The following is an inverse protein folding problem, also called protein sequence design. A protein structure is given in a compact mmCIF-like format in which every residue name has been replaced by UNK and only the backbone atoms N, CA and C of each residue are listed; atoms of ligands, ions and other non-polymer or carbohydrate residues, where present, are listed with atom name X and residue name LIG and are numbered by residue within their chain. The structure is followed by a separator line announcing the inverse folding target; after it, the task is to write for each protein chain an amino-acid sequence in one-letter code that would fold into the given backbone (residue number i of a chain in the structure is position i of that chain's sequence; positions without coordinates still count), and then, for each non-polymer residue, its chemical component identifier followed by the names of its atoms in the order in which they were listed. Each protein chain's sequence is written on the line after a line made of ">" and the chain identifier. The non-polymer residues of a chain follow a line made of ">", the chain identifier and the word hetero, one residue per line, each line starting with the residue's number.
data_IF_287704063717
#
_entry.id   IF_287704063717
#
_cell.length_a   1.000
_cell.length_b   1.000
_cell.length_c   1.000
_cell.angle_alpha   90.00
_cell.angle_beta   90.00
_cell.angle_gamma   90.00
#
_symmetry.space_group_name_H-M   'P 1'
#
loop_
_entity.id
_entity.type
_entity.pdbx_description
1 polymer ?
#
# COMPACT_ATOMS: atom_id res chain seq x y z
N UNK A 1 9.24 -1.46 1.25
CA UNK A 1 10.82 -0.85 2.21
C UNK A 1 11.12 0.28 1.21
N UNK A 2 11.76 1.23 1.12
CA UNK A 2 12.52 2.13 -0.04
C UNK A 2 13.73 2.46 0.69
N UNK A 3 15.33 3.17 -0.05
CA UNK A 3 16.18 3.27 0.34
C UNK A 3 16.24 4.60 -0.37
N UNK A 4 16.37 5.19 0.22
CA UNK A 4 16.37 7.06 -0.76
C UNK A 4 17.79 7.50 -0.49
N UNK A 5 18.51 7.53 -1.26
CA UNK A 5 19.95 8.06 -1.85
C UNK A 5 19.91 9.35 -1.37
N UNK A 6 20.74 10.11 -0.46
CA UNK A 6 20.55 11.68 -0.85
C UNK A 6 22.18 11.85 -0.74
N UNK A 7 22.33 13.22 -1.75
CA UNK A 7 23.40 14.14 -2.02
C UNK A 7 23.21 15.53 -0.87
N UNK A 8 24.10 15.64 -0.39
CA UNK A 8 24.05 16.79 0.55
C UNK A 8 22.59 17.21 1.23
N UNK A 9 22.02 16.44 1.55
CA UNK A 9 20.76 16.41 2.32
C UNK A 9 19.58 16.32 1.15
N UNK A 10 19.76 16.29 0.39
CA UNK A 10 18.99 16.27 -1.51
C UNK A 10 18.60 15.29 -1.83
N UNK A 11 17.32 14.50 -1.46
CA UNK A 11 17.41 13.17 -2.08
C UNK A 11 17.45 13.10 -3.57
N UNK A 12 17.59 12.37 -4.38
CA UNK A 12 18.26 12.48 -5.22
C UNK A 12 18.10 10.65 -6.28
N UNK A 13 17.60 10.22 -5.24
CA UNK A 13 16.90 8.45 -6.16
C UNK A 13 16.34 7.26 -4.57
N UNK A 14 15.47 6.94 -5.44
CA UNK A 14 14.29 5.80 -4.65
C UNK A 14 15.16 4.14 -5.05
N UNK A 15 15.20 3.64 -4.29
CA UNK A 15 15.59 1.91 -4.64
C UNK A 15 14.51 1.27 -3.46
N UNK A 16 14.37 0.03 -3.93
CA UNK A 16 13.87 -1.05 -2.70
C UNK A 16 14.64 -1.55 -1.77
N UNK A 17 14.57 -1.46 -0.83
CA UNK A 17 15.26 -2.25 0.43
C UNK A 17 14.89 -3.61 0.26
N UNK A 18 16.40 -4.17 0.14
CA UNK A 18 16.79 -5.61 -0.14
C UNK A 18 16.51 -6.23 1.32
N UNK A 19 16.23 -5.95 2.46
CA UNK A 19 16.04 -5.91 4.14
C UNK A 19 14.33 -6.09 4.38
N UNK A 20 13.62 -5.74 3.38
CA UNK A 20 12.13 -5.27 3.75
C UNK A 20 11.33 -6.81 3.29
N UNK A 21 10.43 -7.59 3.97
CA UNK A 21 9.96 -8.87 3.90
C UNK A 21 9.35 -8.92 2.44
N UNK A 22 8.33 -7.48 2.18
CA UNK A 22 7.20 -7.55 1.56
C UNK A 22 7.80 -7.19 -0.07
N UNK A 23 9.31 -7.03 0.01
CA UNK A 23 9.54 -5.98 -1.76
C UNK A 23 10.38 -6.43 -1.99
N UNK A 24 11.72 -7.21 -0.96
CA UNK A 24 12.99 -7.57 -1.19
C UNK A 24 13.99 -7.17 -1.62
N UNK A 25 13.66 -5.52 -1.89
CA UNK A 25 14.70 -4.97 -3.06
C UNK A 25 14.17 -4.37 -4.25
N UNK A 26 12.58 -5.06 -4.53
CA UNK A 26 11.85 -4.69 -5.41
C UNK A 26 11.34 -3.54 -5.43
N UNK A 27 10.78 -2.57 -6.03
CA UNK A 27 10.05 -1.51 -6.17
C UNK A 27 9.20 -0.57 -7.57
N UNK A 28 7.92 -0.52 -7.49
CA UNK A 28 7.42 -0.20 -8.44
C UNK A 28 7.87 1.45 -9.02
N UNK A 29 6.68 1.95 -10.24
CA UNK A 29 7.18 3.65 -11.24
C UNK A 29 6.94 4.19 -9.60
N UNK A 30 5.90 4.13 -9.55
CA UNK A 30 5.25 5.06 -8.71
C UNK A 30 6.02 5.58 -7.35
N UNK A 31 6.49 4.55 -6.94
CA UNK A 31 7.52 4.59 -5.84
C UNK A 31 8.80 5.56 -5.99
N UNK A 32 9.13 4.72 -7.20
CA UNK A 32 10.57 5.71 -7.86
C UNK A 32 10.55 7.02 -8.77
N UNK A 33 9.35 7.29 -8.67
CA UNK A 33 8.81 8.50 -9.47
C UNK A 33 8.57 9.33 -8.60
N UNK A 34 7.90 8.89 -7.19
CA UNK A 34 7.55 9.83 -5.61
C UNK A 34 8.55 11.06 -5.40
N UNK A 35 10.13 10.22 -5.74
CA UNK A 35 11.02 11.67 -5.38
C UNK A 35 10.68 12.51 -6.34
N UNK A 36 10.17 12.83 -7.14
CA UNK A 36 9.92 14.04 -8.14
C UNK A 36 8.88 15.02 -7.50
N UNK A 37 7.72 14.72 -6.80
CA UNK A 37 7.19 15.37 -6.08
C UNK A 37 7.59 15.66 -5.08
N UNK A 38 9.04 16.01 -4.63
CA UNK A 38 10.19 16.51 -3.45
C UNK A 38 9.94 17.94 -4.01
N UNK A 39 10.08 17.63 -5.65
CA UNK A 39 10.55 19.36 -5.84
C UNK A 39 9.64 20.00 -6.74
N UNK A 40 8.12 19.25 -6.96
CA UNK A 40 7.22 19.71 -7.15
C UNK A 40 7.02 21.52 -6.88
N UNK A 41 7.06 22.35 -8.04
CA UNK A 41 6.45 23.57 -8.08
C UNK A 41 5.27 23.81 -7.39
N UNK A 42 4.49 23.25 -7.69
CA UNK A 42 2.81 22.97 -6.78
C UNK A 42 2.74 22.78 -5.56
N UNK A 43 3.73 21.88 -5.17
CA UNK A 43 3.84 21.37 -3.71
C UNK A 43 3.09 22.31 -3.12
N UNK A 44 2.32 22.11 -2.25
CA UNK A 44 1.89 22.90 -0.80
C UNK A 44 3.59 23.47 -0.26
N UNK A 45 3.56 24.23 -0.06
CA UNK A 45 5.17 24.87 0.74
C UNK A 45 4.26 25.29 2.06
N UNK A 46 3.51 26.29 1.94
CA UNK A 46 2.70 27.11 3.78
C UNK A 46 1.48 26.13 4.04
N UNK A 47 1.45 27.00 4.80
CA UNK A 47 -0.33 26.22 5.94
C UNK A 47 -1.04 27.25 5.03
N UNK A 48 -2.20 27.17 4.51
CA UNK A 48 -2.63 28.47 4.62
C UNK A 48 -4.33 28.32 5.51
N UNK A 49 -5.03 29.06 5.86
CA UNK A 49 -6.45 28.96 6.77
C UNK A 49 -7.26 30.40 5.74
N UNK A 50 -8.51 29.90 5.06
CA UNK A 50 -9.08 30.78 4.55
C UNK A 50 -8.35 31.95 3.41
N UNK A 51 -7.30 31.13 2.93
CA UNK A 51 -6.61 31.86 1.67
C UNK A 51 -5.42 32.58 2.89
N UNK A 52 -5.45 32.83 3.65
CA UNK A 52 -3.92 33.57 4.48
C UNK A 52 -3.16 32.75 4.78
N UNK A 53 -1.67 33.16 4.60
CA UNK A 53 -0.86 32.20 4.92
C UNK A 53 -0.44 32.31 6.89
N UNK A 54 -0.75 31.38 7.55
CA UNK A 54 -0.51 30.95 8.74
C UNK A 54 0.74 30.52 9.60
N UNK A 55 1.14 30.53 10.56
CA UNK A 55 2.52 29.55 10.99
C UNK A 55 1.63 28.44 11.50
N UNK A 56 2.47 27.48 11.62
CA UNK A 56 2.36 26.28 12.11
C UNK A 56 1.76 25.96 13.75
N UNK A 57 1.94 27.03 14.60
CA UNK A 57 1.87 27.50 15.57
C UNK A 57 0.12 27.76 15.69
N UNK A 58 -0.49 28.55 14.94
CA UNK A 58 -2.00 28.84 14.59
C UNK A 58 -2.91 27.75 14.28
N UNK A 59 -2.13 26.54 13.33
CA UNK A 59 -2.89 25.57 13.14
C UNK A 59 -2.37 24.40 14.45
N UNK A 60 -1.89 24.48 15.53
CA UNK A 60 -1.60 23.84 16.61
C UNK A 60 -2.99 24.31 17.28
N UNK A 61 -2.91 25.27 17.74
CA UNK A 61 -4.04 26.48 18.41
C UNK A 61 -5.45 25.91 18.08
N UNK A 62 -5.40 26.04 16.50
CA UNK A 62 -7.06 25.69 16.52
C UNK A 62 -7.57 23.88 16.52
N UNK A 63 -6.04 22.95 16.22
CA UNK A 63 -6.71 21.42 16.75
C UNK A 63 -6.96 21.30 17.77
N UNK A 64 -6.15 21.81 18.86
CA UNK A 64 -6.25 21.89 20.29
C UNK A 64 -7.58 22.56 20.85
N UNK A 65 -8.22 23.64 20.33
CA UNK A 65 -9.48 23.82 20.77
C UNK A 65 -10.51 23.07 19.89
N UNK A 66 -10.48 22.95 19.02
CA UNK A 66 -11.31 21.64 18.41
C UNK A 66 -11.36 20.20 19.46
N UNK A 67 -10.26 19.71 19.67
CA UNK A 67 -9.72 18.31 20.38
C UNK A 67 -10.57 18.80 21.63
N UNK A 68 -10.36 19.99 22.24
CA UNK A 68 -10.74 20.45 23.45
C UNK A 68 -12.37 20.73 23.91
N UNK A 69 -13.25 20.83 22.34
CA UNK A 69 -14.81 21.38 22.29
C UNK A 69 -14.99 19.49 22.41
N UNK A 70 -14.08 18.71 21.96
CA UNK A 70 -14.74 17.34 21.84
C UNK A 70 -14.57 16.09 23.27
N UNK A 71 -14.05 16.79 23.95
CA UNK A 71 -13.92 16.18 25.62
C UNK A 71 -15.26 15.76 25.88
N UNK A 72 -15.67 16.85 26.57
CA UNK A 72 -17.02 16.89 27.14
C UNK A 72 -18.01 15.74 26.20
N UNK A 73 -17.65 15.90 24.80
CA UNK A 73 -18.60 14.70 24.00
C UNK A 73 -17.68 13.33 23.57
N UNK A 74 -17.33 12.87 24.52
CA UNK A 74 -16.49 12.14 24.64
C UNK A 74 -15.61 11.52 23.09
N UNK A 75 -15.49 12.92 21.99
CA UNK A 75 -15.21 12.77 20.87
C UNK A 75 -16.53 12.32 19.95
N UNK A 76 -17.57 12.87 20.35
CA UNK A 76 -19.01 12.35 18.88
C UNK A 76 -18.95 12.78 17.56
N UNK A 77 -18.19 14.12 17.87
CA UNK A 77 -18.22 15.06 16.67
C UNK A 77 -17.11 14.44 15.64
N UNK A 78 -16.01 13.63 15.92
CA UNK A 78 -14.88 12.90 15.26
C UNK A 78 -15.28 11.98 14.60
N UNK A 79 -14.46 12.01 13.22
CA UNK A 79 -14.64 11.06 12.07
C UNK A 79 -13.33 11.14 11.47
N UNK A 80 -12.73 9.97 11.92
CA UNK A 80 -11.21 9.81 11.36
C UNK A 80 -11.58 8.71 9.52
N UNK A 81 -10.94 9.06 8.30
CA UNK A 81 -11.44 8.53 7.43
C UNK A 81 -10.09 8.34 6.58
N UNK A 82 -9.78 7.08 6.68
CA UNK A 82 -8.34 6.70 6.14
C UNK A 82 -9.04 5.61 4.67
N UNK A 83 -7.89 5.47 4.13
CA UNK A 83 -7.73 4.14 3.28
C UNK A 83 -7.04 2.61 4.11
N UNK A 84 -7.16 2.07 3.16
CA UNK A 84 -6.46 0.72 4.52
C UNK A 84 -5.06 1.05 4.59
N UNK A 85 -5.05 0.79 5.91
CA UNK A 85 -3.68 1.09 6.50
C UNK A 85 -2.58 -0.12 7.10
N UNK A 86 -1.67 -0.56 6.55
CA UNK A 86 -0.52 -1.68 7.26
C UNK A 86 0.07 -0.57 7.81
N UNK A 87 0.62 0.15 8.49
CA UNK A 87 1.59 0.95 9.04
C UNK A 87 1.08 0.54 11.00
N UNK A 88 1.92 -0.27 11.01
CA UNK A 88 1.38 -0.35 12.79
C UNK A 88 1.42 0.82 13.34
N UNK A 89 2.11 1.91 13.44
CA UNK A 89 2.74 3.13 14.07
C UNK A 89 1.36 3.63 13.79
N UNK A 90 0.59 4.06 12.63
CA UNK A 90 -0.82 4.79 12.12
C UNK A 90 -1.68 3.85 12.97
N UNK A 91 -1.88 2.98 13.03
CA UNK A 91 -2.94 1.49 13.88
C UNK A 91 -2.44 1.87 15.43
N UNK A 92 -1.46 2.45 15.95
CA UNK A 92 -1.36 2.54 17.44
C UNK A 92 -1.94 3.98 17.70
N UNK A 93 -1.22 4.92 17.30
CA UNK A 93 -2.06 6.37 17.04
C UNK A 93 -3.52 6.45 16.64
N UNK A 94 -4.35 6.01 16.01
CA UNK A 94 -5.34 5.92 15.66
C UNK A 94 -5.87 4.98 16.70
N UNK A 95 -5.83 4.33 17.68
CA UNK A 95 -6.76 3.13 18.54
C UNK A 95 -6.14 4.33 19.93
N UNK A 96 -4.78 5.19 20.50
CA UNK A 96 -4.73 6.04 21.29
C UNK A 96 -6.41 7.10 21.14
N UNK A 97 -6.00 7.69 19.89
CA UNK A 97 -6.97 8.99 19.48
C UNK A 97 -8.83 7.79 20.00
N UNK A 98 -9.09 6.98 19.92
CA UNK A 98 -9.91 6.20 19.85
C UNK A 98 -10.88 5.92 21.27
N UNK A 99 -9.06 5.37 21.96
CA UNK A 99 -9.41 5.54 23.58
C UNK A 99 -9.20 6.40 24.19
N UNK A 100 -8.49 7.78 23.87
CA UNK A 100 -8.72 8.99 24.21
C UNK A 100 -10.79 10.04 24.20
N UNK A 101 -10.70 9.04 22.78
CA UNK A 101 -12.18 9.83 22.64
C UNK A 101 -13.23 8.75 21.86
N UNK A 102 -13.88 7.77 22.95
CA UNK A 102 -14.61 6.83 22.71
C UNK A 102 -15.79 6.80 21.91
N UNK A 103 -16.35 7.85 21.97
CA UNK A 103 -17.54 8.04 20.99
C UNK A 103 -16.82 8.93 19.32
N UNK A 104 -15.43 8.78 19.12
CA UNK A 104 -15.22 9.15 17.89
C UNK A 104 -15.43 7.49 17.27
N UNK A 105 -15.35 7.75 15.66
CA UNK A 105 -15.52 6.67 14.82
C UNK A 105 -14.15 6.80 13.47
N UNK A 106 -13.91 5.58 13.45
CA UNK A 106 -12.75 5.35 12.29
C UNK A 106 -13.36 4.86 11.18
N UNK A 107 -13.48 4.92 10.16
CA UNK A 107 -13.97 4.84 8.64
C UNK A 107 -12.61 4.36 7.64
N UNK A 108 -12.99 3.32 7.16
CA UNK A 108 -11.51 2.87 5.80
C UNK A 108 -12.28 2.81 4.65
N UNK A 109 -12.04 4.28 3.83
CA UNK A 109 -12.61 3.08 2.55
C UNK A 109 -11.67 2.98 1.12
N UNK A 110 -11.65 2.62 0.37
CA UNK A 110 -10.55 2.36 -0.90
C UNK A 110 -11.47 2.48 -1.80
N UNK A 111 -11.44 3.01 -3.23
CA UNK A 111 -11.67 3.41 -4.12
C UNK A 111 -12.08 2.08 -4.89
N UNK A 112 -10.75 1.07 -4.96
CA UNK A 112 -10.44 0.14 -5.84
C UNK A 112 -10.97 -1.08 -3.91
N UNK A 113 -12.22 -1.41 -3.93
CA UNK A 113 -11.58 -2.12 -2.77
C UNK A 113 -11.51 -4.03 -2.69
N UNK A 114 -11.20 -4.28 -1.59
CA UNK A 114 -10.81 -5.88 -1.30
C UNK A 114 -12.23 -6.52 -0.22
N UNK A 115 -13.61 -6.26 -0.87
CA UNK A 115 -14.36 -6.68 0.06
C UNK A 115 -15.26 -8.32 -0.35
N UNK A 116 -14.61 -8.35 -1.53
CA UNK A 116 -14.97 -9.70 -2.26
C UNK A 116 -13.69 -10.90 -2.10
N UNK A 117 -12.57 -10.25 -1.71
CA UNK A 117 -11.35 -10.93 -1.62
C UNK A 117 -11.74 -11.28 -0.19
N UNK A 118 -12.02 -10.34 0.84
CA UNK A 118 -12.25 -10.39 2.16
C UNK A 118 -13.33 -11.43 2.23
N UNK A 119 -14.52 -10.99 2.03
CA UNK A 119 -15.85 -12.22 1.98
C UNK A 119 -15.50 -13.52 1.56
N UNK A 120 -14.82 -13.91 0.54
CA UNK A 120 -14.15 -15.36 0.05
C UNK A 120 -13.29 -15.87 1.38
N UNK A 121 -12.78 -14.88 1.87
CA UNK A 121 -11.52 -15.58 2.75
C UNK A 121 -12.08 -15.99 4.04
N UNK A 122 -13.26 -14.81 4.31
CA UNK A 122 -14.25 -15.37 5.36
C UNK A 122 -14.94 -16.61 4.63
N UNK A 123 -15.86 -17.23 3.96
CA UNK A 123 -15.89 -17.65 3.59
C UNK A 123 -15.50 -19.13 3.75
N UNK A 124 -14.10 -19.04 3.34
CA UNK A 124 -13.62 -20.32 3.14
C UNK A 124 -13.04 -20.48 4.66
N UNK A 125 -12.15 -19.83 5.41
CA UNK A 125 -11.35 -20.41 6.40
C UNK A 125 -12.30 -19.95 7.61
N UNK A 126 -13.68 -18.70 7.82
CA UNK A 126 -14.06 -18.45 8.82
C UNK A 126 -13.54 -17.39 10.02
N UNK A 127 -12.82 -16.30 8.68
CA UNK A 127 -12.17 -15.21 9.05
C UNK A 127 -11.47 -14.75 8.40
N UNK A 128 -11.74 -13.71 8.47
CA UNK A 128 -10.19 -12.58 7.39
C UNK A 128 -8.85 -13.13 7.38
N UNK A 129 -8.28 -13.53 6.47
CA UNK A 129 -6.90 -13.71 6.33
C UNK A 129 -6.67 -13.14 4.99
N UNK A 130 -5.14 -12.84 5.27
CA UNK A 130 -4.45 -12.48 3.56
C UNK A 130 -3.71 -13.59 3.14
N UNK A 131 -3.84 -13.81 1.92
CA UNK A 131 -3.02 -14.76 1.13
C UNK A 131 -1.98 -14.44 0.81
N UNK A 132 -0.80 -15.59 0.91
CA UNK A 132 0.67 -14.70 0.48
C UNK A 132 1.10 -16.21 -0.46
N UNK A 133 1.38 -15.90 -1.77
CA UNK A 133 1.90 -16.85 -2.41
C UNK A 133 2.95 -17.19 -2.65
N UNK A 134 3.87 -18.39 -2.67
CA UNK A 134 4.92 -18.41 -2.52
C UNK A 134 5.39 -19.26 -4.21
N UNK A 135 5.56 -18.33 -5.18
CA UNK A 135 6.17 -18.59 -6.27
C UNK A 135 7.45 -18.94 -6.60
N UNK A 136 8.16 -18.79 -5.59
CA UNK A 136 9.50 -19.43 -5.82
C UNK A 136 9.27 -20.85 -5.41
N UNK A 137 8.12 -21.13 -5.40
CA UNK A 137 7.89 -22.90 -5.08
C UNK A 137 6.87 -23.40 -6.32
N UNK A 138 6.64 -22.58 -6.99
CA UNK A 138 5.70 -23.41 -7.75
C UNK A 138 6.11 -23.42 -9.36
N UNK A 139 6.03 -24.61 -9.36
CA UNK A 139 6.25 -25.37 -10.79
C UNK A 139 5.16 -25.06 -11.96
N UNK A 140 4.02 -24.87 -11.59
CA UNK A 140 2.67 -24.85 -12.17
C UNK A 140 1.54 -23.94 -11.72
N UNK A 141 1.38 -22.36 -12.46
CA UNK A 141 0.37 -21.88 -11.93
C UNK A 141 -0.64 -21.53 -12.98
N UNK A 142 -1.73 -21.52 -12.20
CA UNK A 142 -3.10 -20.81 -13.30
C UNK A 142 -3.30 -20.18 -12.73
N UNK A 143 -3.50 -18.88 -13.25
CA UNK A 143 -4.20 -17.61 -12.70
C UNK A 143 -5.43 -17.24 -13.60
N UNK A 144 -6.59 -17.05 -12.74
CA UNK A 144 -7.80 -16.67 -13.37
C UNK A 144 -8.63 -15.56 -12.96
N UNK A 145 -8.40 -14.48 -14.21
CA UNK A 145 -8.80 -13.03 -14.04
C UNK A 145 -7.91 -12.80 -13.02
N UNK A 146 -6.70 -12.37 -12.49
CA UNK A 146 -5.94 -12.31 -11.21
C UNK A 146 -4.91 -11.73 -11.92
N UNK A 147 -4.31 -10.35 -11.83
CA UNK A 147 -3.31 -9.95 -12.13
C UNK A 147 -2.56 -9.52 -10.88
N UNK A 148 -1.82 -11.06 -10.67
CA UNK A 148 -0.89 -10.97 -9.32
C UNK A 148 0.28 -10.15 -9.62
N UNK A 149 1.00 -10.13 -10.86
CA UNK A 149 2.17 -9.92 -11.40
C UNK A 149 2.07 -8.18 -11.30
N UNK A 150 0.90 -7.45 -11.78
CA UNK A 150 0.43 -6.18 -11.92
C UNK A 150 0.26 -5.43 -10.97
N UNK A 151 -0.50 -5.74 -9.88
CA UNK A 151 -1.17 -5.33 -9.02
C UNK A 151 -1.65 -5.83 -7.79
N UNK A 152 -2.23 -5.21 -6.57
CA UNK A 152 -2.00 -5.81 -5.09
C UNK A 152 -1.27 -5.80 -4.87
N UNK A 153 -1.40 -6.59 -3.62
CA UNK A 153 -0.38 -5.79 -1.92
C UNK A 153 0.94 -6.91 -2.17
N UNK A 154 0.93 -8.14 -2.70
CA UNK A 154 2.19 -8.88 -2.98
C UNK A 154 2.88 -8.67 -3.94
N UNK A 155 2.10 -7.91 -5.01
CA UNK A 155 2.69 -7.80 -6.69
C UNK A 155 4.50 -7.83 -7.00
N UNK A 156 4.89 -6.81 -6.02
CA UNK A 156 6.31 -6.95 -5.72
C UNK A 156 6.46 -8.10 -5.90
N UNK A 157 7.01 -8.44 -4.84
CA UNK A 157 7.49 -9.65 -4.05
C UNK A 157 7.05 -10.90 -5.29
N UNK A 158 5.91 -11.42 -5.59
CA UNK A 158 5.02 -11.83 -6.57
C UNK A 158 6.30 -11.99 -7.98
N UNK A 159 6.39 -10.91 -8.33
CA UNK A 159 6.63 -10.69 -9.91
C UNK A 159 8.44 -10.68 -9.50
N UNK A 160 8.96 -10.15 -8.43
CA UNK A 160 10.40 -11.05 -8.22
C UNK A 160 10.48 -12.82 -7.80
N UNK A 161 9.87 -13.04 -7.53
CA UNK A 161 9.97 -14.39 -7.32
C UNK A 161 9.50 -15.61 -8.30
N UNK A 162 8.61 -14.67 -9.17
CA UNK A 162 8.34 -15.34 -10.23
C UNK A 162 9.72 -15.16 -11.52
N UNK A 163 10.04 -13.95 -11.61
CA UNK A 163 11.03 -13.91 -12.28
C UNK A 163 12.40 -14.71 -12.04
N UNK A 164 12.58 -14.87 -11.01
CA UNK A 164 13.48 -15.75 -10.18
C UNK A 164 13.62 -17.02 -10.76
N UNK A 165 12.56 -17.57 -11.10
CA UNK A 165 12.49 -19.08 -11.36
C UNK A 165 12.25 -19.37 -12.65
N UNK A 166 12.58 -17.91 -13.67
CA UNK A 166 12.63 -17.92 -14.76
C UNK A 166 14.15 -17.11 -15.70
N UNK A 167 15.12 -17.30 -14.74
CA UNK A 167 16.19 -17.47 -15.32
C UNK A 167 17.00 -18.13 -15.62
N UNK A 168 17.86 -18.19 -16.73
CA UNK A 168 18.45 -19.29 -17.88
C UNK A 168 19.10 -19.84 -16.73
N UNK A 169 18.67 -21.36 -15.68
CA UNK A 169 19.38 -22.19 -14.98
C UNK A 169 19.01 -23.46 -15.91
N UNK A 170 18.82 -24.63 -15.17
CA UNK A 170 18.23 -25.34 -16.44
C UNK A 170 16.98 -25.55 -16.52
N UNK A 171 16.84 -25.73 -17.58
CA UNK A 171 15.43 -26.05 -18.03
C UNK A 171 14.52 -26.28 -17.70
N UNK A 172 14.67 -27.57 -16.47
CA UNK A 172 13.61 -28.21 -16.01
C UNK A 172 13.26 -27.80 -14.72
N UNK A 173 13.36 -26.76 -14.13
CA UNK A 173 12.93 -25.99 -13.21
C UNK A 173 12.37 -24.41 -13.78
N UNK A 174 11.98 -24.14 -14.86
CA UNK A 174 10.93 -23.21 -15.28
C UNK A 174 9.96 -23.46 -14.76
N UNK A 175 8.80 -22.57 -14.09
CA UNK A 175 7.66 -22.30 -13.80
C UNK A 175 6.73 -22.39 -15.61
N UNK A 176 5.60 -22.68 -15.21
CA UNK A 176 4.70 -22.44 -16.18
C UNK A 176 3.58 -21.36 -15.42
N UNK A 177 3.18 -21.02 -16.47
CA UNK A 177 2.15 -19.66 -15.99
C UNK A 177 1.19 -19.69 -17.10
N UNK A 178 -0.24 -20.46 -16.39
CA UNK A 178 -1.59 -20.27 -17.56
C UNK A 178 -2.35 -19.27 -16.76
N UNK A 179 -3.01 -18.17 -17.70
CA UNK A 179 -4.14 -17.36 -17.33
C UNK A 179 -4.98 -17.54 -18.49
N UNK A 180 -6.05 -17.15 -17.50
CA UNK A 180 -7.26 -16.91 -18.41
C UNK A 180 -8.08 -15.63 -17.96
N UNK A 181 -8.33 -14.86 -18.22
CA UNK A 181 -8.54 -13.23 -18.14
C UNK A 181 -9.70 -12.57 -19.71
N UNK A 182 -10.22 -12.08 -18.73
CA UNK A 182 -10.93 -11.09 -20.01
C UNK A 182 -10.75 -9.96 -20.69
N UNK A 183 -9.66 -9.54 -20.10
CA UNK A 183 -8.65 -8.84 -21.11
C UNK A 183 -7.37 -8.38 -20.93
N UNK A 184 -5.99 -7.71 -21.85
CA UNK A 184 -4.63 -8.09 -21.31
C UNK A 184 -4.32 -7.56 -19.86
N UNK A 185 -3.74 -8.02 -19.20
CA UNK A 185 -3.20 -7.85 -18.00
C UNK A 185 -1.64 -7.85 -18.31
N UNK A 186 -0.89 -7.50 -16.77
CA UNK A 186 0.93 -7.76 -16.75
C UNK A 186 0.81 -9.21 -16.68
N UNK A 187 0.07 -9.86 -15.71
CA UNK A 187 0.34 -11.34 -15.79
C UNK A 187 0.16 -12.08 -17.03
N UNK A 188 -0.93 -11.81 -18.11
CA UNK A 188 -1.65 -12.47 -18.99
C UNK A 188 -0.30 -11.75 -19.93
N UNK A 189 0.29 -10.46 -19.90
CA UNK A 189 1.63 -10.36 -21.45
C UNK A 189 2.68 -11.18 -20.94
N UNK A 190 2.82 -11.93 -19.60
CA UNK A 190 3.80 -13.05 -19.05
C UNK A 190 3.31 -14.30 -18.99
N UNK A 191 2.38 -14.88 -19.60
CA UNK A 191 1.68 -16.37 -19.57
C UNK A 191 2.34 -17.10 -20.68
N UNK A 192 3.09 -18.27 -20.49
CA UNK A 192 2.88 -19.41 -21.59
C UNK A 192 2.18 -19.71 -22.36
N UNK A 193 1.00 -19.90 -21.51
CA UNK A 193 -0.26 -20.25 -22.11
C UNK A 193 -1.98 -19.29 -21.47
N UNK A 194 -2.33 -18.44 -22.88
CA UNK A 194 -3.11 -17.33 -22.20
C UNK A 194 -4.30 -17.38 -23.12
N UNK A 195 -5.60 -17.46 -22.36
CA UNK A 195 -6.72 -17.73 -23.20
C UNK A 195 -7.59 -16.12 -22.70
#
# INVERSE_FOLDING_TARGET
>A
GLLVESHEGRPTKIEGNPLHPSSRGATDIFAQAAILNLYDPDRSQTLTNLGEIRPWSAFLAAIRAALTAQQPLKGAGIRLLTESINSPTLAAQIRDVLARFPSAKWHQWDPAGREYTHAGAELAFGRLVDTQYHLDQADVILSLDADFLGCGPGSLRYAREFAARRRPAPADRMNRLYVAECMPTSTGARADHRL
#
